data_IF_195499198655
#
_entry.id   IF_195499198655
#
_cell.length_a   1.000
_cell.length_b   1.000
_cell.length_c   1.000
_cell.angle_alpha   90.00
_cell.angle_beta   90.00
_cell.angle_gamma   90.00
#
_symmetry.space_group_name_H-M   'P 1'
#
loop_
_entity.id
_entity.type
_entity.pdbx_description
1 polymer ?
#
# COMPACT_ATOMS: atom_id res chain seq x y z
N UNK A 1 10.82 -47.32 35.50
CA UNK A 1 10.63 -45.73 35.58
C UNK A 1 9.21 -45.75 34.22
N UNK A 2 8.08 -45.72 34.73
CA UNK A 2 7.04 -45.30 35.16
C UNK A 2 7.02 -44.13 35.96
N UNK A 3 6.42 -43.21 35.04
CA UNK A 3 5.41 -41.86 36.06
C UNK A 3 4.45 -41.72 34.41
N UNK A 4 3.57 -41.74 34.19
CA UNK A 4 2.32 -41.10 34.65
C UNK A 4 2.22 -39.76 33.66
N UNK A 5 1.08 -40.08 32.72
CA UNK A 5 0.15 -38.57 32.67
C UNK A 5 -1.45 -38.89 32.53
N UNK A 6 -1.90 -38.78 34.15
CA UNK A 6 -3.68 -38.92 33.55
C UNK A 6 -4.12 -38.01 33.49
N UNK A 7 -4.83 -37.23 32.59
CA UNK A 7 -6.00 -36.30 32.67
C UNK A 7 -6.53 -36.62 31.31
N UNK A 8 -7.84 -36.61 30.94
CA UNK A 8 -9.16 -36.13 31.69
C UNK A 8 -10.59 -37.70 31.25
N UNK A 9 -10.96 -38.12 32.36
CA UNK A 9 -11.85 -39.20 32.06
C UNK A 9 -13.17 -38.37 32.33
N UNK A 10 -13.45 -37.09 32.59
CA UNK A 10 -14.35 -36.58 33.23
C UNK A 10 -15.24 -35.60 31.45
N UNK A 11 -14.44 -35.36 30.74
CA UNK A 11 -14.75 -34.73 29.75
C UNK A 11 -16.27 -35.76 29.20
N UNK A 12 -15.44 -37.26 28.94
CA UNK A 12 -16.04 -38.35 28.14
C UNK A 12 -17.94 -38.41 28.80
N UNK A 13 -17.77 -38.23 30.11
CA UNK A 13 -19.27 -38.62 31.18
C UNK A 13 -19.91 -37.44 30.25
N UNK A 14 -19.99 -35.72 29.96
CA UNK A 14 -20.60 -35.04 29.73
C UNK A 14 -21.26 -34.86 28.02
N UNK A 15 -20.45 -35.22 27.39
CA UNK A 15 -21.32 -36.00 26.17
C UNK A 15 -22.25 -37.17 25.64
N UNK A 16 -21.90 -37.97 26.83
CA UNK A 16 -23.54 -38.98 26.65
C UNK A 16 -24.58 -38.68 27.11
N UNK A 17 -24.57 -37.46 28.62
CA UNK A 17 -25.65 -36.95 28.85
C UNK A 17 -26.57 -36.57 27.71
N UNK A 18 -25.63 -35.43 27.58
CA UNK A 18 -26.44 -35.19 26.03
C UNK A 18 -27.14 -36.23 24.76
N UNK A 19 -27.08 -36.76 24.66
CA UNK A 19 -27.15 -38.20 23.55
C UNK A 19 -28.60 -38.66 24.10
N UNK A 20 -28.82 -38.93 25.43
CA UNK A 20 -30.06 -39.79 26.21
C UNK A 20 -31.25 -38.80 26.27
N UNK A 21 -31.22 -37.13 25.73
CA UNK A 21 -32.13 -36.34 26.16
C UNK A 21 -32.97 -36.04 25.39
N UNK A 22 -32.82 -36.63 23.74
CA UNK A 22 -33.55 -36.37 22.61
C UNK A 22 -34.79 -37.46 21.75
N UNK A 23 -34.79 -37.96 22.77
CA UNK A 23 -35.61 -39.52 22.69
C UNK A 23 -36.93 -39.16 22.99
N UNK A 24 -38.09 -38.66 22.98
CA UNK A 24 -39.25 -38.52 23.76
C UNK A 24 -40.34 -38.07 22.07
N UNK A 25 -40.49 -39.06 21.68
CA UNK A 25 -41.77 -39.07 20.87
C UNK A 25 -42.73 -37.84 20.65
N UNK A 26 -43.04 -37.33 19.49
CA UNK A 26 -43.83 -36.75 18.83
C UNK A 26 -44.62 -37.24 17.38
N UNK A 27 -45.66 -37.58 17.34
CA UNK A 27 -46.30 -38.17 15.99
C UNK A 27 -46.59 -36.61 15.60
N UNK A 28 -46.03 -36.50 14.30
CA UNK A 28 -46.80 -34.88 13.74
C UNK A 28 -46.00 -35.07 12.06
N UNK A 29 -46.90 -35.72 11.41
CA UNK A 29 -46.27 -35.44 9.77
C UNK A 29 -45.45 -33.95 9.73
N UNK A 30 -44.49 -34.03 9.54
CA UNK A 30 -44.00 -33.26 9.15
C UNK A 30 -43.00 -33.34 7.61
N UNK A 31 -43.76 -32.49 6.90
CA UNK A 31 -43.48 -32.36 5.62
C UNK A 31 -41.84 -31.82 5.19
N UNK A 32 -41.38 -32.86 4.86
CA UNK A 32 -40.02 -33.12 4.25
C UNK A 32 -39.59 -31.53 3.01
N UNK A 33 -39.00 -30.43 3.90
CA UNK A 33 -38.56 -29.72 3.00
C UNK A 33 -37.46 -30.09 2.14
N UNK A 34 -37.56 -30.81 0.89
CA UNK A 34 -35.78 -30.61 0.34
C UNK A 34 -35.72 -29.16 0.13
N UNK A 35 -34.61 -28.77 0.79
CA UNK A 35 -33.54 -27.33 0.73
C UNK A 35 -33.66 -27.77 -0.61
N UNK A 36 -33.99 -27.55 -1.45
CA UNK A 36 -33.37 -27.50 -3.00
C UNK A 36 -32.50 -26.32 -3.20
N UNK A 37 -31.32 -27.05 -3.08
CA UNK A 37 -29.81 -26.09 -3.40
C UNK A 37 -30.32 -25.79 -4.48
N UNK A 38 -30.35 -24.06 -4.78
CA UNK A 38 -29.84 -23.47 -5.70
C UNK A 38 -29.69 -23.81 -7.16
N UNK A 39 -30.93 -24.54 -7.86
CA UNK A 39 -31.38 -23.82 -8.94
C UNK A 39 -32.23 -22.70 -9.49
N UNK A 40 -31.40 -22.19 -9.94
CA UNK A 40 -31.85 -20.70 -10.84
C UNK A 40 -31.15 -20.12 -11.78
N UNK A 41 -29.97 -21.11 -11.76
CA UNK A 41 -29.24 -21.05 -13.30
C UNK A 41 -28.99 -22.58 -13.67
N UNK A 42 -29.61 -23.41 -14.68
CA UNK A 42 -29.66 -24.80 -14.92
C UNK A 42 -27.51 -25.38 -15.34
N UNK A 43 -26.88 -24.77 -14.62
CA UNK A 43 -25.50 -24.56 -15.00
C UNK A 43 -25.02 -25.08 -13.16
N UNK A 44 -24.52 -26.34 -13.06
CA UNK A 44 -23.71 -27.04 -12.20
C UNK A 44 -23.85 -25.65 -10.95
N UNK A 45 -23.37 -25.92 -9.35
CA UNK A 45 -23.44 -24.45 -8.75
C UNK A 45 -21.74 -24.45 -9.23
N UNK A 46 -20.63 -25.19 -9.18
CA UNK A 46 -19.45 -24.94 -9.08
C UNK A 46 -18.83 -23.91 -10.24
N UNK A 47 -19.80 -24.22 -11.43
CA UNK A 47 -19.64 -23.69 -12.88
C UNK A 47 -20.52 -22.58 -12.88
N UNK A 48 -21.36 -21.92 -12.31
CA UNK A 48 -21.53 -20.18 -11.96
C UNK A 48 -20.37 -19.61 -11.23
N UNK A 49 -19.69 -20.08 -9.83
CA UNK A 49 -18.61 -19.68 -9.58
C UNK A 49 -17.45 -19.73 -10.47
N UNK A 50 -17.13 -20.35 -11.46
CA UNK A 50 -15.83 -20.19 -12.50
C UNK A 50 -16.11 -19.37 -13.11
N UNK A 51 -17.51 -19.05 -13.95
CA UNK A 51 -18.11 -17.78 -14.71
C UNK A 51 -17.97 -16.55 -13.58
N UNK A 52 -18.78 -16.53 -12.41
CA UNK A 52 -18.30 -15.15 -11.94
C UNK A 52 -17.03 -14.95 -11.75
N UNK A 53 -15.89 -16.41 -11.38
CA UNK A 53 -14.32 -15.19 -11.08
C UNK A 53 -14.15 -14.95 -12.85
N UNK A 54 -14.11 -15.45 -13.64
CA UNK A 54 -14.00 -15.09 -15.54
C UNK A 54 -14.37 -13.74 -15.29
N UNK A 55 -15.58 -13.45 -14.94
CA UNK A 55 -15.99 -11.69 -15.08
C UNK A 55 -15.35 -10.91 -13.97
N UNK A 56 -15.17 -11.47 -12.54
CA UNK A 56 -14.37 -10.19 -11.80
C UNK A 56 -13.44 -10.19 -12.49
N UNK A 57 -12.30 -11.52 -12.68
CA UNK A 57 -11.08 -11.28 -13.15
C UNK A 57 -10.77 -10.36 -14.87
N UNK A 58 -11.69 -10.25 -15.42
CA UNK A 58 -11.91 -9.72 -16.87
C UNK A 58 -12.13 -8.20 -16.30
N UNK A 59 -13.51 -7.53 -15.46
CA UNK A 59 -13.93 -6.43 -15.08
C UNK A 59 -12.24 -6.22 -14.26
N UNK A 60 -11.55 -6.30 -13.33
CA UNK A 60 -10.72 -6.05 -12.48
C UNK A 60 -9.02 -5.77 -14.19
N UNK A 61 -9.14 -6.26 -14.85
CA UNK A 61 -8.29 -6.12 -16.19
C UNK A 61 -8.60 -4.86 -16.78
N UNK A 62 -9.70 -4.67 -17.07
CA UNK A 62 -10.49 -3.85 -17.59
C UNK A 62 -9.76 -2.20 -16.92
N UNK A 63 -10.69 -2.74 -15.55
CA UNK A 63 -9.84 -1.45 -14.50
C UNK A 63 -8.60 -1.28 -14.61
N UNK A 64 -7.87 -1.92 -14.47
CA UNK A 64 -6.20 -2.06 -14.39
C UNK A 64 -6.21 -0.92 -15.88
N UNK A 65 -6.44 -1.13 -17.05
CA UNK A 65 -5.95 -0.74 -18.06
C UNK A 65 -6.73 0.67 -18.02
N UNK A 66 -7.72 1.08 -17.66
CA UNK A 66 -8.59 2.38 -17.91
C UNK A 66 -7.67 3.16 -16.46
N UNK A 67 -6.90 2.89 -15.51
CA UNK A 67 -6.21 3.76 -14.79
C UNK A 67 -5.07 3.33 -15.42
N UNK A 68 -4.43 2.92 -15.83
CA UNK A 68 -2.81 3.27 -16.47
C UNK A 68 -3.72 4.10 -18.04
N UNK A 69 -4.06 4.14 -18.50
CA UNK A 69 -4.59 4.64 -19.71
C UNK A 69 -4.97 5.89 -19.33
N UNK A 70 -5.52 6.38 -18.31
CA UNK A 70 -5.99 7.30 -17.51
C UNK A 70 -4.74 8.09 -17.31
N UNK A 71 -4.08 7.59 -16.09
CA UNK A 71 -2.99 8.31 -15.69
C UNK A 71 -1.75 8.92 -16.39
N UNK A 72 -1.70 7.76 -17.42
CA UNK A 72 -0.48 8.36 -19.31
C UNK A 72 -1.14 9.36 -19.72
N UNK A 73 -2.02 9.60 -19.94
CA UNK A 73 -2.78 10.53 -20.50
C UNK A 73 -3.08 12.13 -19.94
N UNK A 74 -2.33 11.97 -19.11
CA UNK A 74 -2.14 13.36 -17.57
C UNK A 74 -0.74 13.46 -17.08
N UNK A 75 0.14 13.26 -17.91
CA UNK A 75 1.69 13.81 -17.61
C UNK A 75 1.90 14.61 -16.73
N UNK A 76 2.31 15.14 -16.13
CA UNK A 76 2.98 16.07 -15.12
C UNK A 76 4.33 16.12 -15.91
N UNK A 77 4.70 17.96 -16.54
CA UNK A 77 5.33 18.62 -16.81
C UNK A 77 7.03 17.43 -16.38
N UNK A 78 7.03 17.06 -15.66
CA UNK A 78 8.29 16.13 -15.29
C UNK A 78 8.08 14.95 -15.43
N UNK A 79 7.18 14.18 -17.32
CA UNK A 79 7.19 12.89 -17.56
C UNK A 79 6.15 11.89 -16.44
N UNK A 80 6.18 12.10 -15.29
CA UNK A 80 5.26 11.27 -14.33
C UNK A 80 4.15 11.23 -14.18
N UNK A 81 3.46 9.87 -14.35
CA UNK A 81 1.63 9.81 -14.70
C UNK A 81 1.42 10.00 -13.56
N UNK A 82 0.32 11.58 -13.33
CA UNK A 82 -0.01 11.96 -12.11
C UNK A 82 -1.35 12.21 -12.22
N UNK A 83 -1.89 11.28 -10.92
CA UNK A 83 -3.01 10.96 -10.58
C UNK A 83 -3.81 12.27 -10.23
N UNK A 84 -3.75 12.71 -9.33
CA UNK A 84 -4.04 14.70 -8.78
C UNK A 84 -2.38 14.65 -8.12
N UNK A 85 -2.67 16.47 -8.10
CA UNK A 85 -1.56 16.89 -7.91
C UNK A 85 -2.78 18.29 -7.25
N UNK A 86 -2.63 18.88 -5.73
CA UNK A 86 -2.69 19.76 -5.66
C UNK A 86 -2.43 20.12 -3.42
N UNK A 87 -3.62 20.16 -3.26
CA UNK A 87 -3.77 20.39 -1.83
C UNK A 87 -3.55 18.83 -1.50
N UNK A 88 -2.69 18.64 -0.17
CA UNK A 88 -2.64 17.55 0.50
C UNK A 88 -3.48 16.95 1.39
N UNK A 89 -4.45 17.66 1.64
CA UNK A 89 -5.52 17.00 2.39
C UNK A 89 -6.31 16.02 1.71
N UNK A 90 -6.91 16.96 0.47
CA UNK A 90 -7.69 15.97 -0.58
C UNK A 90 -6.64 14.44 -1.48
N UNK A 91 -5.20 15.15 -1.91
CA UNK A 91 -4.43 14.45 -1.99
C UNK A 91 -4.23 13.00 -1.18
N UNK A 92 -4.92 12.42 0.34
CA UNK A 92 -4.30 11.54 1.10
C UNK A 92 -6.06 11.50 1.02
N UNK A 93 -7.01 12.12 0.96
CA UNK A 93 -8.63 11.34 0.49
C UNK A 93 -8.56 10.48 -0.54
N UNK A 94 -7.88 11.23 -1.14
CA UNK A 94 -8.13 10.22 -2.87
C UNK A 94 -7.24 9.01 -2.95
N UNK A 95 -6.06 9.38 -2.07
CA UNK A 95 -4.82 8.05 -1.89
C UNK A 95 -5.22 6.76 -1.04
N UNK A 96 -6.29 7.39 0.20
CA UNK A 96 -6.77 6.49 0.85
C UNK A 96 -7.96 5.85 0.38
N UNK A 97 -8.86 6.24 -0.35
CA UNK A 97 -9.85 5.18 -2.03
C UNK A 97 -9.16 4.58 -2.68
N UNK A 98 -8.08 5.09 -3.28
CA UNK A 98 -7.68 4.41 -4.18
C UNK A 98 -6.98 3.01 -3.44
N UNK A 99 -6.11 3.19 -2.49
CA UNK A 99 -5.61 1.96 -1.83
C UNK A 99 -6.78 1.25 -1.60
N UNK A 100 -8.22 1.47 -0.47
CA UNK A 100 -9.16 0.77 -0.61
C UNK A 100 -9.57 -0.22 -1.82
N UNK A 101 -9.84 0.68 -2.97
CA UNK A 101 -10.05 0.02 -4.16
C UNK A 101 -9.47 -1.32 -4.38
N UNK A 102 -7.99 -0.77 -4.39
CA UNK A 102 -6.73 -1.67 -4.82
C UNK A 102 -7.03 -2.88 -3.95
N UNK A 103 -7.38 -2.97 -2.62
CA UNK A 103 -7.09 -3.90 -1.50
C UNK A 103 -8.14 -4.97 -2.17
N UNK A 104 -9.83 -4.18 -2.39
CA UNK A 104 -10.80 -5.17 -2.93
C UNK A 104 -10.29 -6.19 -4.20
N UNK A 105 -10.52 -4.86 -4.69
CA UNK A 105 -9.73 -5.67 -6.41
C UNK A 105 -8.86 -6.58 -6.19
N UNK A 106 -7.93 -6.48 -5.44
CA UNK A 106 -6.76 -7.31 -5.55
C UNK A 106 -7.16 -8.95 -4.33
N UNK A 107 -7.80 -8.56 -3.54
CA UNK A 107 -8.35 -9.72 -2.63
C UNK A 107 -9.80 -10.37 -3.20
N UNK A 108 -11.08 -9.71 -3.82
CA UNK A 108 -11.90 -10.34 -5.34
C UNK A 108 -10.91 -11.24 -6.26
N UNK A 109 -9.68 -11.06 -7.00
CA UNK A 109 -8.86 -11.64 -7.82
C UNK A 109 -8.11 -12.90 -6.92
N UNK A 110 -7.55 -12.72 -5.90
CA UNK A 110 -7.32 -14.25 -5.01
C UNK A 110 -8.26 -14.61 -4.79
N UNK A 111 -9.67 -14.52 -4.20
CA UNK A 111 -10.72 -15.15 -4.36
C UNK A 111 -11.02 -16.33 -5.09
N UNK A 112 -11.29 -15.35 -6.63
CA UNK A 112 -11.68 -16.09 -7.79
C UNK A 112 -10.16 -17.34 -8.63
N UNK A 113 -8.76 -16.59 -8.13
CA UNK A 113 -7.75 -17.66 -8.47
C UNK A 113 -7.69 -18.86 -7.56
N UNK A 114 -8.06 -18.50 -5.89
CA UNK A 114 -8.12 -19.53 -4.94
C UNK A 114 -9.36 -20.78 -5.36
N UNK A 115 -10.44 -20.44 -5.96
CA UNK A 115 -11.51 -21.50 -6.13
C UNK A 115 -11.13 -22.21 -7.43
N UNK A 116 -10.40 -21.65 -8.00
CA UNK A 116 -9.96 -22.06 -9.84
C UNK A 116 -8.79 -23.12 -9.27
N UNK A 117 -8.24 -22.45 -7.99
CA UNK A 117 -7.34 -23.99 -8.22
C UNK A 117 -8.09 -24.61 -7.14
N UNK A 118 -9.18 -24.59 -6.47
CA UNK A 118 -9.50 -25.58 -5.87
C UNK A 118 -10.02 -26.71 -7.07
N UNK A 119 -11.05 -25.89 -7.62
CA UNK A 119 -11.29 -26.81 -8.92
C UNK A 119 -10.42 -27.59 -9.85
N UNK A 120 -8.93 -26.86 -9.92
CA UNK A 120 -8.14 -27.33 -10.99
C UNK A 120 -7.38 -29.02 -9.95
N UNK A 121 -7.36 -29.15 -8.37
CA UNK A 121 -6.89 -29.96 -7.69
C UNK A 121 -7.89 -31.22 -7.69
N UNK A 122 -9.11 -30.77 -7.75
CA UNK A 122 -10.11 -31.83 -7.48
C UNK A 122 -10.04 -32.78 -8.03
N UNK A 123 -9.65 -34.16 -7.71
CA UNK A 123 -9.21 -35.56 -8.67
C UNK A 123 -10.99 -35.85 -9.31
N UNK A 124 -10.72 -36.02 -11.01
CA UNK A 124 -12.05 -36.39 -11.66
C UNK A 124 -12.34 -38.03 -11.13
N UNK A 125 -13.35 -38.13 -11.65
CA UNK A 125 -13.75 -39.87 -11.40
C UNK A 125 -12.41 -40.87 -11.70
N UNK A 126 -12.00 -40.56 -13.28
CA UNK A 126 -11.31 -41.29 -13.86
C UNK A 126 -9.75 -41.33 -13.17
N UNK A 127 -9.29 -39.87 -12.40
CA UNK A 127 -7.88 -39.64 -11.65
C UNK A 127 -8.30 -40.81 -10.26
N UNK A 128 -9.16 -41.20 -9.75
CA UNK A 128 -9.65 -42.00 -8.18
C UNK A 128 -9.53 -43.29 -9.61
N UNK A 129 -10.36 -43.61 -10.03
CA UNK A 129 -9.68 -45.09 -10.73
C UNK A 129 -8.59 -45.79 -10.92
N UNK A 130 -7.71 -44.56 -11.70
CA UNK A 130 -6.52 -44.92 -11.77
C UNK A 130 -5.49 -45.24 -10.58
N UNK A 131 -5.96 -44.12 -9.70
CA UNK A 131 -5.11 -43.97 -8.28
C UNK A 131 -5.38 -45.08 -7.60
N UNK A 132 -6.70 -45.66 -7.56
CA UNK A 132 -7.00 -47.20 -6.71
C UNK A 132 -6.83 -48.15 -7.39
N UNK A 133 -6.82 -48.08 -8.84
CA UNK A 133 -5.72 -49.64 -9.63
C UNK A 133 -4.25 -49.53 -9.28
N UNK A 134 -3.82 -48.16 -8.41
CA UNK A 134 -2.37 -48.71 -8.18
C UNK A 134 -2.25 -48.73 -6.47
N UNK A 135 -3.47 -49.31 -5.70
CA UNK A 135 -3.79 -49.23 -4.35
C UNK A 135 -3.08 -48.06 -3.45
N UNK A 136 -3.49 -46.49 -4.16
CA UNK A 136 -3.40 -45.37 -4.13
C UNK A 136 -4.82 -44.46 -3.46
N UNK A 137 -4.85 -43.71 -2.94
CA UNK A 137 -6.40 -43.11 -1.87
C UNK A 137 -5.81 -41.37 -2.97
N UNK A 138 -6.65 -41.23 -2.30
CA UNK A 138 -6.93 -39.52 -3.40
C UNK A 138 -7.63 -38.91 -2.54
N UNK A 139 -7.47 -37.09 -2.10
CA UNK A 139 -8.31 -36.93 -0.95
C UNK A 139 -8.95 -36.14 -1.80
N UNK A 140 -10.49 -36.00 -1.51
CA UNK A 140 -11.79 -35.51 -1.98
C UNK A 140 -12.60 -34.48 -1.26
N UNK A 141 -12.71 -33.27 -2.17
CA UNK A 141 -13.52 -32.30 -1.15
C UNK A 141 -12.83 -31.64 -0.25
N UNK A 142 -11.55 -31.61 -0.41
CA UNK A 142 -10.13 -30.42 0.60
C UNK A 142 -8.83 -29.90 -0.60
N UNK A 143 -8.54 -28.82 -0.16
CA UNK A 143 -7.39 -28.68 -1.23
C UNK A 143 -6.29 -29.28 -1.05
N UNK A 144 -5.73 -30.11 -2.04
CA UNK A 144 -4.68 -31.39 -1.02
C UNK A 144 -3.70 -30.83 -3.02
N UNK A 145 -2.41 -30.28 -1.78
CA UNK A 145 -1.07 -30.12 -2.76
C UNK A 145 -0.85 -32.00 -3.12
N UNK A 146 -1.01 -32.91 -2.19
CA UNK A 146 -0.66 -34.34 -2.44
C UNK A 146 -1.40 -35.00 -3.65
N UNK A 147 -2.62 -34.63 -4.18
CA UNK A 147 -3.36 -34.50 -5.42
C UNK A 147 -2.86 -34.00 -6.40
N UNK A 148 -2.10 -32.66 -6.64
CA UNK A 148 -1.70 -31.64 -7.30
C UNK A 148 -0.42 -32.52 -8.06
N UNK A 149 0.05 -33.70 -7.23
CA UNK A 149 1.29 -34.46 -8.31
C UNK A 149 0.90 -36.17 -8.48
N UNK A 150 -0.24 -35.51 -8.27
CA UNK A 150 -1.13 -36.82 -8.87
C UNK A 150 -1.94 -37.02 -10.02
N UNK A 151 -2.57 -35.98 -10.16
CA UNK A 151 -3.07 -35.46 -11.38
C UNK A 151 -2.47 -35.14 -12.42
N UNK A 152 -3.04 -35.13 -13.80
CA UNK A 152 -2.26 -34.52 -14.89
C UNK A 152 -1.65 -33.15 -15.07
N UNK A 153 -0.04 -33.26 -15.43
CA UNK A 153 0.65 -31.89 -15.26
C UNK A 153 0.18 -31.15 -15.72
N UNK A 154 -1.07 -30.63 -16.81
CA UNK A 154 -1.39 -29.20 -17.25
C UNK A 154 -2.49 -29.24 -15.91
N UNK A 155 -2.79 -29.12 -15.23
CA UNK A 155 -3.49 -28.88 -14.06
C UNK A 155 -2.49 -28.48 -13.23
N UNK A 156 -1.31 -29.01 -12.80
CA UNK A 156 -0.51 -28.39 -12.00
C UNK A 156 0.34 -27.16 -12.55
N UNK A 157 0.59 -27.25 -13.85
CA UNK A 157 0.58 -25.99 -14.39
C UNK A 157 -0.08 -24.95 -13.63
N UNK A 158 -1.29 -25.38 -14.58
CA UNK A 158 -2.32 -24.06 -14.42
C UNK A 158 -2.03 -23.66 -12.66
N UNK A 159 -2.38 -24.23 -11.74
CA UNK A 159 -2.25 -24.18 -10.57
C UNK A 159 -1.72 -23.39 -9.86
N UNK A 160 0.18 -23.46 -10.76
CA UNK A 160 1.24 -23.31 -10.03
C UNK A 160 1.55 -21.91 -10.88
N UNK A 161 0.79 -21.63 -11.85
CA UNK A 161 0.98 -20.34 -12.30
C UNK A 161 -0.03 -19.34 -11.76
N UNK A 162 -1.35 -20.01 -11.23
CA UNK A 162 -2.36 -19.19 -10.71
C UNK A 162 -1.92 -18.86 -9.07
N UNK A 163 -1.04 -19.81 -8.89
CA UNK A 163 -0.34 -18.84 -6.87
C UNK A 163 0.52 -18.20 -7.55
N UNK A 164 1.40 -18.36 -8.00
CA UNK A 164 2.75 -17.98 -8.58
C UNK A 164 2.43 -16.06 -8.51
N UNK A 165 1.54 -16.01 -9.78
CA UNK A 165 0.71 -15.24 -9.95
C UNK A 165 0.07 -14.03 -9.08
N UNK A 166 -0.33 -14.89 -7.73
CA UNK A 166 -1.22 -14.10 -7.13
C UNK A 166 -0.41 -13.44 -5.62
N UNK A 167 1.03 -13.60 -5.74
CA UNK A 167 1.80 -12.62 -4.61
C UNK A 167 2.18 -11.15 -5.10
N UNK A 168 2.61 -11.66 -6.50
CA UNK A 168 3.38 -10.14 -7.56
C UNK A 168 1.72 -9.05 -7.38
N UNK A 169 0.67 -9.76 -7.61
CA UNK A 169 -0.40 -9.10 -7.42
C UNK A 169 -0.88 -8.16 -6.02
N UNK A 170 -0.52 -9.19 -5.21
CA UNK A 170 -0.66 -8.29 -3.96
C UNK A 170 0.50 -7.65 -3.25
N UNK A 171 1.77 -8.00 -4.06
CA UNK A 171 2.77 -6.61 -3.09
C UNK A 171 3.13 -5.55 -3.90
N UNK A 172 2.82 -5.41 -5.27
CA UNK A 172 3.15 -4.16 -6.45
C UNK A 172 1.63 -3.66 -6.67
N UNK A 173 0.54 -3.95 -6.47
CA UNK A 173 -0.38 -3.05 -6.84
C UNK A 173 -0.41 -1.91 -5.86
N UNK A 174 -0.51 -2.57 -4.56
CA UNK A 174 -0.27 -1.22 -3.44
C UNK A 174 0.38 0.18 -3.90
N UNK A 175 2.23 -0.74 -4.72
CA UNK A 175 2.95 0.47 -4.87
C UNK A 175 2.82 0.78 -5.88
N UNK A 176 1.61 0.46 -6.92
CA UNK A 176 1.31 1.27 -8.00
C UNK A 176 1.18 2.75 -8.11
N UNK A 177 0.38 3.12 -7.04
CA UNK A 177 0.15 4.55 -6.39
C UNK A 177 0.83 4.84 -5.19
N UNK A 178 1.25 5.73 -5.09
CA UNK A 178 2.20 6.34 -4.76
C UNK A 178 2.08 7.84 -4.28
N UNK A 179 2.11 8.77 -3.02
CA UNK A 179 2.18 9.79 -2.79
C UNK A 179 3.41 10.58 -2.77
N UNK A 180 4.05 11.85 -3.34
CA UNK A 180 5.01 12.55 -3.06
C UNK A 180 4.59 13.92 -2.45
N UNK A 181 5.49 14.70 -1.72
CA UNK A 181 4.98 15.95 -1.16
C UNK A 181 6.44 17.25 -1.77
N UNK A 182 5.89 18.11 -2.12
CA UNK A 182 6.81 19.01 -2.82
C UNK A 182 7.55 19.49 -1.28
N UNK A 183 9.18 19.41 -1.81
CA UNK A 183 9.76 19.77 -0.50
C UNK A 183 10.22 21.09 -0.68
N UNK A 184 10.42 22.51 0.17
CA UNK A 184 11.02 23.67 -0.16
C UNK A 184 12.70 23.70 0.49
N UNK A 185 13.16 24.03 -0.86
CA UNK A 185 14.56 24.37 -0.06
C UNK A 185 14.45 26.16 0.67
N UNK A 186 15.37 26.70 1.25
CA UNK A 186 14.49 27.53 2.04
C UNK A 186 15.96 28.22 3.06
N UNK A 187 15.95 29.27 3.03
CA UNK A 187 17.34 30.24 3.57
C UNK A 187 16.90 30.03 4.70
N UNK A 188 18.10 30.56 6.33
CA UNK A 188 18.08 30.82 7.38
C UNK A 188 18.97 32.11 7.70
N UNK A 189 17.79 33.65 7.56
CA UNK A 189 18.68 34.80 8.20
C UNK A 189 18.30 35.53 9.40
N UNK A 190 19.27 35.69 10.10
CA UNK A 190 19.14 36.47 11.35
C UNK A 190 18.92 37.99 11.05
N UNK A 191 18.18 38.53 11.90
CA UNK A 191 18.10 40.06 11.32
C UNK A 191 17.80 40.83 13.41
N UNK A 192 17.42 41.77 13.41
CA UNK A 192 17.20 42.11 14.56
C UNK A 192 15.84 43.14 14.30
N UNK A 193 14.82 43.50 15.17
CA UNK A 193 13.34 43.93 15.43
C UNK A 193 13.24 45.13 14.14
N UNK A 194 13.93 45.83 13.74
CA UNK A 194 13.98 46.34 12.75
C UNK A 194 14.23 45.90 11.21
N UNK A 195 13.88 44.77 11.14
CA UNK A 195 13.66 44.24 9.93
C UNK A 195 12.43 44.30 9.09
N UNK A 196 11.56 44.72 10.42
CA UNK A 196 10.26 44.91 9.86
C UNK A 196 10.30 46.46 9.20
N UNK A 197 10.77 47.15 8.80
CA UNK A 197 11.71 48.89 8.23
C UNK A 197 12.22 48.31 7.09
N UNK A 198 12.89 47.60 7.02
CA UNK A 198 14.16 47.42 5.65
C UNK A 198 13.17 47.13 4.33
N UNK A 199 13.71 47.58 3.43
CA UNK A 199 13.33 47.51 2.09
C UNK A 199 14.41 47.10 1.40
N UNK A 200 13.77 46.51 0.06
CA UNK A 200 14.49 46.02 -0.76
C UNK A 200 15.70 45.82 -1.22
N UNK A 201 16.02 47.66 -0.94
CA UNK A 201 17.28 48.01 -1.67
C UNK A 201 18.30 47.07 0.00
N UNK A 202 17.93 47.71 0.64
CA UNK A 202 18.82 47.17 2.24
C UNK A 202 19.51 45.84 1.87
N UNK A 203 18.11 44.73 1.23
CA UNK A 203 18.75 43.45 1.02
C UNK A 203 18.81 42.92 -0.23
N UNK A 204 19.87 43.79 -1.08
CA UNK A 204 20.15 43.37 -2.60
C UNK A 204 21.42 42.50 -2.10
N UNK A 205 21.84 42.50 -1.32
CA UNK A 205 23.19 42.50 -0.86
C UNK A 205 23.00 41.39 0.46
N UNK A 206 23.56 40.26 0.83
CA UNK A 206 22.94 40.22 2.24
C UNK A 206 24.63 38.95 2.70
N UNK A 207 25.18 39.40 3.87
CA UNK A 207 26.54 38.79 4.17
C UNK A 207 25.93 37.59 4.09
N UNK A 208 26.74 36.62 3.17
CA UNK A 208 26.62 34.82 3.89
C UNK A 208 27.59 34.29 4.99
N UNK A 209 27.31 33.83 6.11
CA UNK A 209 28.43 33.38 6.94
C UNK A 209 29.02 32.38 6.42
N UNK A 210 28.52 30.96 5.70
CA UNK A 210 29.41 30.36 4.79
C UNK A 210 30.03 30.25 4.19
N UNK A 211 30.07 31.34 2.79
CA UNK A 211 30.93 32.12 2.07
C UNK A 211 31.97 32.98 2.51
N UNK A 212 31.56 33.69 3.87
CA UNK A 212 31.90 34.88 4.41
C UNK A 212 31.87 36.13 3.10
N UNK A 213 31.04 36.59 2.24
CA UNK A 213 30.68 36.53 1.28
C UNK A 213 29.61 38.06 1.15
N UNK A 214 29.11 39.36 0.41
CA UNK A 214 27.75 39.45 0.20
C UNK A 214 27.37 39.12 -0.88
N UNK A 215 26.38 38.33 -1.30
CA UNK A 215 25.58 37.60 -1.93
C UNK A 215 24.30 38.28 -2.49
N UNK A 216 24.21 38.56 -3.58
CA UNK A 216 22.34 38.41 -4.08
C UNK A 216 21.92 37.12 -3.93
N UNK A 217 20.93 36.81 -3.28
CA UNK A 217 20.15 36.10 -2.59
C UNK A 217 18.34 36.12 -3.05
N UNK A 218 17.94 35.77 -3.98
CA UNK A 218 16.87 35.97 -4.30
C UNK A 218 16.09 36.03 -3.43
N UNK A 219 16.10 35.28 -2.00
CA UNK A 219 14.98 34.73 -1.14
C UNK A 219 15.16 36.63 0.02
N UNK A 220 15.83 36.72 0.02
CA UNK A 220 16.03 37.84 0.93
C UNK A 220 15.30 39.05 0.46
N UNK A 221 15.04 39.67 -0.64
CA UNK A 221 14.65 40.80 -1.47
C UNK A 221 12.92 40.16 -1.51
N UNK A 222 12.51 39.25 -1.22
CA UNK A 222 11.12 38.34 -1.72
C UNK A 222 10.48 38.41 0.01
N UNK A 223 11.63 38.21 0.92
CA UNK A 223 11.21 38.18 2.31
C UNK A 223 10.51 38.97 2.69
N UNK A 224 11.30 40.61 2.22
CA UNK A 224 11.09 42.14 2.58
C UNK A 224 9.62 42.45 1.97
N UNK A 225 9.48 42.23 0.97
CA UNK A 225 8.39 42.62 -0.65
C UNK A 225 6.85 41.87 0.39
N UNK A 226 7.35 40.39 0.69
CA UNK A 226 6.00 39.97 1.50
C UNK A 226 5.64 39.92 3.14
N UNK A 227 6.51 41.03 3.33
CA UNK A 227 6.44 40.94 5.29
C UNK A 227 5.63 41.03 6.17
N UNK A 228 4.29 41.63 5.15
CA UNK A 228 2.75 41.57 5.27
C UNK A 228 2.41 39.87 5.80
N UNK A 229 2.53 39.22 5.07
CA UNK A 229 2.24 37.93 4.64
C UNK A 229 3.16 37.18 5.72
N UNK A 230 3.87 37.02 6.30
CA UNK A 230 4.92 36.01 6.88
C UNK A 230 4.15 35.97 8.07
N UNK A 231 4.55 34.75 8.43
CA UNK A 231 3.54 34.12 9.95
C UNK A 231 4.86 34.47 10.84
N UNK A 232 4.39 34.94 12.50
CA UNK A 232 5.17 35.01 13.27
C UNK A 232 5.10 33.94 14.33
N UNK A 233 6.16 33.24 14.64
CA UNK A 233 6.14 32.06 15.48
C UNK A 233 6.61 32.53 16.81
N UNK A 234 6.11 31.89 17.93
CA UNK A 234 7.53 31.55 19.59
C UNK A 234 8.47 30.82 18.75
N UNK A 235 9.45 31.00 19.91
CA UNK A 235 10.74 29.92 19.87
C UNK A 235 10.30 28.72 19.62
N UNK A 236 9.28 28.44 20.20
CA UNK A 236 8.84 26.59 20.34
C UNK A 236 8.32 26.73 18.95
N UNK A 237 7.46 27.23 18.78
CA UNK A 237 6.82 27.36 17.60
C UNK A 237 7.58 27.06 16.43
N UNK A 238 8.66 27.61 16.49
CA UNK A 238 9.64 28.10 15.14
C UNK A 238 10.69 26.48 15.19
N UNK A 239 10.79 26.39 15.88
CA UNK A 239 11.69 25.10 16.50
C UNK A 239 10.72 24.01 15.82
N UNK A 240 9.34 23.66 16.35
CA UNK A 240 8.78 22.70 15.68
C UNK A 240 8.16 22.73 14.55
N UNK A 241 8.33 23.65 13.73
CA UNK A 241 7.99 24.12 12.78
C UNK A 241 9.15 23.66 11.42
N UNK A 242 10.46 23.73 12.19
CA UNK A 242 11.77 23.85 11.01
C UNK A 242 12.10 22.16 11.04
N UNK A 243 12.10 21.79 12.82
CA UNK A 243 12.57 20.22 13.19
C UNK A 243 11.84 19.40 12.59
N UNK A 244 11.97 19.60 10.85
CA UNK A 244 11.43 18.59 9.74
C UNK A 244 12.77 18.23 9.22
N UNK A 245 13.32 16.90 8.56
CA UNK A 245 13.70 16.52 7.37
C UNK A 245 13.09 17.45 5.85
N UNK A 246 11.62 16.89 6.50
CA UNK A 246 11.23 17.42 4.77
C UNK A 246 10.07 19.06 5.09
N UNK A 247 10.77 19.66 4.85
CA UNK A 247 9.96 21.11 5.23
C UNK A 247 8.94 21.48 3.55
N UNK A 248 7.53 21.16 4.20
CA UNK A 248 6.62 21.46 2.91
C UNK A 248 5.92 22.79 3.13
N UNK A 249 6.00 22.88 4.62
CA UNK A 249 4.72 24.07 4.91
C UNK A 249 5.27 25.36 5.15
N UNK A 250 6.56 25.48 5.60
CA UNK A 250 7.19 26.82 5.64
C UNK A 250 8.68 27.08 4.00
N UNK A 251 9.07 28.22 3.71
CA UNK A 251 10.09 28.67 2.89
C UNK A 251 10.98 28.98 4.00
N UNK A 252 11.80 29.94 3.59
CA UNK A 252 12.83 31.05 4.33
C UNK A 252 11.71 31.57 5.51
N UNK A 253 13.29 31.59 6.35
CA UNK A 253 13.29 32.15 7.94
C UNK A 253 13.72 32.98 8.39
N UNK A 254 13.13 34.16 8.91
CA UNK A 254 13.77 35.21 9.67
C UNK A 254 14.24 35.01 11.33
N UNK A 255 15.22 34.68 11.57
CA UNK A 255 15.56 34.72 13.28
C UNK A 255 15.53 36.31 13.44
N UNK A 256 14.48 36.54 14.74
CA UNK A 256 15.01 38.03 15.50
C UNK A 256 15.20 37.93 16.56
N UNK A 257 16.38 38.59 16.61
CA UNK A 257 17.67 38.78 17.93
C UNK A 257 17.57 40.22 18.40
N UNK A 258 16.97 40.93 19.26
CA UNK A 258 17.39 42.16 19.55
C UNK A 258 18.75 42.60 19.93
N UNK A 259 19.59 41.12 20.16
CA UNK A 259 20.87 41.10 20.53
C UNK A 259 21.63 41.47 19.28
N UNK A 260 21.40 41.58 18.12
CA UNK A 260 21.68 41.59 17.06
C UNK A 260 21.88 43.05 16.53
N UNK A 261 23.38 43.70 16.68
CA UNK A 261 23.18 44.80 15.88
C UNK A 261 24.18 44.73 14.82
N UNK A 262 23.53 45.59 13.93
CA UNK A 262 24.09 45.48 12.32
C UNK A 262 25.18 46.95 12.36
N UNK A 263 26.24 45.97 12.26
CA UNK A 263 27.38 46.82 12.29
C UNK A 263 27.63 47.05 10.87
N UNK A 264 27.86 46.43 10.22
CA UNK A 264 27.55 46.66 8.61
C UNK A 264 26.34 45.42 7.60
N UNK A 265 25.38 45.50 7.90
CA UNK A 265 24.77 44.59 7.28
C UNK A 265 23.37 44.37 8.16
N UNK A 266 21.91 44.95 7.70
CA UNK A 266 20.78 44.80 8.40
C UNK A 266 20.52 43.48 8.58
N UNK A 267 20.55 42.44 7.90
CA UNK A 267 20.88 40.85 7.92
C UNK A 267 21.83 39.98 7.11
N UNK A 268 22.00 39.13 8.20
CA UNK A 268 22.97 38.36 7.54
C UNK A 268 21.81 36.74 7.35
N UNK A 269 22.86 35.49 6.86
CA UNK A 269 22.31 34.34 5.83
C UNK A 269 23.58 33.64 6.97
N UNK A 270 22.75 32.88 7.68
CA UNK A 270 23.05 31.82 8.49
C UNK A 270 23.71 30.67 8.36
N UNK A 271 22.06 30.07 7.47
CA UNK A 271 22.42 28.55 6.99
C UNK A 271 21.13 28.63 5.73
N UNK A 272 21.50 27.43 5.05
CA UNK A 272 20.88 27.62 3.62
C UNK A 272 20.57 25.54 3.70
N UNK A 273 19.52 25.38 3.42
CA UNK A 273 18.89 24.04 3.19
C UNK A 273 18.33 24.05 1.98
N UNK A 274 19.33 22.50 1.05
CA UNK A 274 18.59 22.48 0.19
C UNK A 274 18.06 21.06 -0.04
N UNK A 275 17.40 20.83 -0.67
CA UNK A 275 16.58 19.36 -1.06
C UNK A 275 17.63 18.34 -0.94
N UNK A 276 17.10 17.19 0.18
CA UNK A 276 18.26 16.11 0.28
C UNK A 276 18.08 15.27 -1.11
N UNK A 277 19.39 15.01 -1.77
CA UNK A 277 19.57 14.23 -2.80
C UNK A 277 19.52 12.71 -2.19
N UNK A 278 19.24 12.02 -2.77
CA UNK A 278 19.61 10.28 -2.71
C UNK A 278 21.01 10.08 -2.96
N UNK A 279 21.32 9.66 -1.61
CA UNK A 279 22.85 9.00 -1.14
C UNK A 279 24.03 10.48 -0.88
N UNK A 280 23.57 11.76 -0.56
CA UNK A 280 24.39 12.52 0.59
C UNK A 280 24.54 12.25 1.51
N UNK A 281 25.35 11.78 2.24
CA UNK A 281 25.18 11.57 4.02
C UNK A 281 25.24 13.14 4.45
N UNK A 282 23.87 13.60 4.51
CA UNK A 282 24.05 14.96 4.79
C UNK A 282 24.12 15.03 6.19
N UNK A 283 24.24 16.22 7.00
CA UNK A 283 24.26 16.90 8.08
C UNK A 283 22.22 16.54 8.46
N UNK A 284 21.63 16.33 9.43
CA UNK A 284 20.33 16.41 9.75
C UNK A 284 19.87 18.09 9.47
N UNK A 285 19.23 18.63 8.32
CA UNK A 285 18.86 19.38 7.61
C UNK A 285 18.43 20.60 8.19
N UNK A 286 18.01 20.34 9.96
CA UNK A 286 17.35 21.21 11.18
C UNK A 286 18.83 21.44 12.02
N UNK A 287 19.59 20.69 12.27
CA UNK A 287 20.99 21.14 12.88
C UNK A 287 20.83 22.68 13.06
N UNK A 288 20.66 24.01 12.09
CA UNK A 288 21.20 25.12 12.55
C UNK A 288 19.87 25.27 13.71
N UNK A 289 18.54 24.66 13.94
CA UNK A 289 17.68 25.37 15.08
C UNK A 289 18.62 24.67 16.67
N UNK A 290 20.16 24.01 16.35
CA UNK A 290 20.51 23.43 17.92
C UNK A 290 21.31 24.29 17.93
N UNK A 291 21.88 24.22 19.44
CA UNK A 291 22.53 25.01 20.00
C UNK A 291 23.92 24.85 19.93
N UNK A 292 24.72 25.65 19.57
CA UNK A 292 25.92 24.95 18.98
C UNK A 292 27.11 25.07 19.83
N UNK A 293 26.81 24.12 20.51
CA UNK A 293 28.16 23.48 20.95
C UNK A 293 29.23 22.36 20.34
N UNK A 294 30.06 23.16 19.84
CA UNK A 294 31.16 22.51 18.78
C UNK A 294 31.74 21.66 19.49
N UNK A 295 31.28 20.46 20.36
CA UNK A 295 31.72 19.50 20.58
C UNK A 295 31.43 17.99 19.71
N UNK A 296 32.46 17.61 19.40
CA UNK A 296 32.09 15.89 18.96
C UNK A 296 32.08 15.09 19.76
N UNK A 297 31.03 15.45 20.39
CA UNK A 297 30.55 14.25 21.29
C UNK A 297 29.30 13.59 20.95
N UNK A 298 28.93 12.63 20.06
CA UNK A 298 27.69 11.68 19.86
C UNK A 298 26.85 12.82 18.78
N UNK A 299 26.65 12.14 17.73
CA UNK A 299 24.88 12.51 17.06
C UNK A 299 23.67 12.33 17.87
N UNK A 300 23.77 11.86 18.82
CA UNK A 300 22.50 11.68 19.81
C UNK A 300 21.52 12.84 20.43
N UNK A 301 21.75 13.92 20.60
CA UNK A 301 20.92 15.20 20.13
C UNK A 301 20.68 16.43 19.93
N UNK A 302 20.71 16.71 18.98
CA UNK A 302 20.29 18.20 18.79
C UNK A 302 19.17 19.07 19.83
N UNK A 303 19.93 19.42 20.92
CA UNK A 303 19.43 20.16 22.09
C UNK A 303 18.77 21.50 21.58
N UNK A 304 17.22 21.33 22.04
CA UNK A 304 16.86 22.46 21.65
C UNK A 304 16.38 23.30 22.92
N UNK A 305 15.95 24.83 23.99
CA UNK A 305 15.89 24.99 24.22
C UNK A 305 14.58 26.05 23.78
N UNK A 306 13.60 26.23 24.10
CA UNK A 306 12.57 27.14 23.29
C UNK A 306 13.00 28.20 24.57
N UNK A 307 13.29 28.09 25.62
CA UNK A 307 13.12 29.54 26.49
C UNK A 307 14.28 29.99 26.79
N UNK A 308 15.25 29.06 25.99
CA UNK A 308 16.89 30.00 26.14
C UNK A 308 17.48 29.56 24.71
N UNK A 309 16.54 29.90 23.35
CA UNK A 309 16.99 29.54 22.11
C UNK A 309 17.97 30.38 21.79
N UNK A 310 19.27 29.65 21.40
CA UNK A 310 20.35 30.04 20.96
C UNK A 310 21.05 29.76 19.34
N UNK A 311 20.99 30.63 18.36
CA UNK A 311 21.09 30.36 17.08
C UNK A 311 23.00 31.38 16.91
N UNK A 312 23.81 30.39 16.16
CA UNK A 312 24.95 31.57 16.56
C UNK A 312 25.43 32.45 17.31
N UNK A 313 25.29 32.28 18.48
CA UNK A 313 25.76 33.15 19.57
C UNK A 313 24.80 34.13 19.57
N UNK A 314 23.29 34.23 19.28
CA UNK A 314 22.02 34.82 19.39
C UNK A 314 20.81 34.80 19.89
N UNK A 315 20.79 35.26 21.32
CA UNK A 315 19.29 34.73 21.91
C UNK A 315 18.26 35.43 21.04
N UNK A 316 17.48 34.15 20.44
CA UNK A 316 16.44 34.25 19.55
C UNK A 316 14.58 35.10 20.05
N UNK A 317 14.40 36.03 19.91
CA UNK A 317 13.25 36.14 20.56
C UNK A 317 11.98 35.39 20.03
N UNK A 318 11.80 35.97 18.60
CA UNK A 318 10.88 35.24 18.18
C UNK A 318 11.60 34.52 16.68
N UNK A 319 10.76 33.92 15.59
CA UNK A 319 11.08 34.23 13.59
C UNK A 319 9.58 34.51 13.43
N UNK A 320 9.86 35.10 11.57
CA UNK A 320 9.03 35.22 11.04
C UNK A 320 9.11 33.99 9.47
N UNK A 321 8.44 33.12 9.37
CA UNK A 321 8.68 32.49 8.44
C UNK A 321 7.68 32.62 7.29
N UNK A 322 8.00 32.11 6.16
CA UNK A 322 7.33 32.37 4.85
C UNK A 322 6.38 31.15 4.96
N UNK A 323 5.27 30.84 5.05
CA UNK A 323 4.34 30.12 4.68
C UNK A 323 4.07 29.53 3.47
N UNK A 324 4.25 28.39 2.80
CA UNK A 324 4.11 28.15 1.75
C UNK A 324 3.08 27.01 1.57
N UNK A 325 2.12 27.13 0.22
CA UNK A 325 0.95 26.44 0.09
C UNK A 325 1.37 25.02 0.36
N UNK A 326 0.79 23.64 0.89
CA UNK A 326 1.50 22.57 0.73
C UNK A 326 0.84 21.52 -0.86
N UNK A 327 1.73 21.30 -1.10
CA UNK A 327 1.71 20.86 -2.75
C UNK A 327 2.00 19.23 -2.65
N UNK A 328 0.84 18.19 -2.70
CA UNK A 328 0.73 17.10 -2.52
C UNK A 328 0.69 16.43 -4.07
N UNK A 329 1.39 15.06 -4.74
CA UNK A 329 1.38 14.66 -6.15
C UNK A 329 0.96 13.08 -5.47
N UNK A 330 -0.22 12.89 -6.31
CA UNK A 330 -0.19 11.36 -5.54
C UNK A 330 0.05 10.73 -7.36
N UNK A 331 1.15 10.19 -7.31
CA UNK A 331 2.01 9.15 -9.02
C UNK A 331 1.64 7.69 -8.64
N UNK A 332 1.51 7.40 -10.05
CA UNK A 332 1.51 6.25 -10.92
C UNK A 332 2.23 5.72 -11.48
N UNK A 333 3.01 4.70 -10.78
CA UNK A 333 4.28 3.84 -11.21
C UNK A 333 3.64 2.85 -12.37
N UNK A 334 4.05 3.32 -13.62
CA UNK A 334 3.84 2.70 -14.66
C UNK A 334 4.33 1.10 -15.09
N UNK A 335 5.56 1.20 -14.40
CA UNK A 335 6.29 -0.20 -14.51
C UNK A 335 5.70 -1.33 -13.76
N UNK A 336 5.22 -0.49 -12.21
CA UNK A 336 5.06 -1.48 -11.73
C UNK A 336 3.42 -2.51 -12.17
N UNK A 337 2.43 -1.39 -12.53
CA UNK A 337 1.11 -1.45 -13.20
C UNK A 337 1.06 -2.11 -14.56
N UNK A 338 2.10 -2.47 -15.32
CA UNK A 338 2.56 -3.38 -16.17
C UNK A 338 2.14 -4.68 -16.21
N UNK A 339 3.27 -4.73 -14.93
CA UNK A 339 3.62 -6.26 -14.31
C UNK A 339 2.28 -6.41 -13.90
N UNK A 340 1.48 -6.16 -12.88
CA UNK A 340 -0.11 -6.25 -12.61
C UNK A 340 -0.64 -6.55 -13.76
N UNK A 341 -0.87 -5.45 -14.70
CA UNK A 341 -1.34 -5.60 -15.81
C UNK A 341 -1.29 -7.51 -16.46
N UNK A 342 -0.12 -7.84 -16.76
CA UNK A 342 0.07 -8.90 -17.37
C UNK A 342 -0.12 -10.24 -16.16
N UNK A 343 0.04 -9.84 -15.08
CA UNK A 343 -0.02 -10.93 -14.01
C UNK A 343 -1.31 -11.06 -13.66
N UNK A 344 -2.34 -10.30 -14.00
CA UNK A 344 -3.75 -10.47 -14.08
C UNK A 344 -4.19 -10.74 -15.22
N UNK A 345 -3.70 -10.80 -16.50
CA UNK A 345 -4.20 -11.10 -18.05
C UNK A 345 -3.88 -12.41 -17.90
N UNK A 346 -3.11 -13.14 -17.53
CA UNK A 346 -2.73 -14.37 -17.13
C UNK A 346 -3.59 -15.07 -16.78
N UNK A 347 -4.35 -14.60 -14.72
CA UNK A 347 -5.00 -14.76 -14.34
C UNK A 347 -6.40 -15.07 -14.99
N UNK A 348 -6.97 -14.33 -15.64
CA UNK A 348 -7.78 -14.19 -16.39
C UNK A 348 -8.28 -15.59 -17.32
N UNK A 349 -6.72 -15.31 -18.21
CA UNK A 349 -6.90 -16.64 -19.10
C UNK A 349 -6.95 -17.72 -18.61
N UNK A 350 -6.22 -18.17 -17.24
CA UNK A 350 -6.63 -19.48 -17.10
C UNK A 350 -7.86 -19.95 -15.96
N UNK A 351 -8.20 -18.86 -16.17
CA UNK A 351 -9.56 -18.83 -14.69
C UNK A 351 -10.61 -18.93 -15.99
N UNK A 352 -10.75 -18.25 -16.95
CA UNK A 352 -11.16 -18.34 -17.95
C UNK A 352 -11.86 -20.09 -18.91
N UNK A 353 -10.14 -20.45 -19.06
CA UNK A 353 -10.18 -21.85 -19.94
C UNK A 353 -10.68 -22.72 -18.61
N UNK A 354 -10.51 -22.62 -17.45
CA UNK A 354 -10.43 -23.75 -16.60
C UNK A 354 -11.82 -24.32 -16.62
N UNK A 355 -12.90 -23.74 -16.47
CA UNK A 355 -14.52 -24.59 -17.09
C UNK A 355 -14.35 -24.99 -18.32
N UNK A 356 -14.24 -24.54 -19.68
CA UNK A 356 -13.87 -25.36 -20.87
C UNK A 356 -13.22 -26.44 -20.46
N UNK A 357 -11.53 -26.63 -20.26
CA UNK A 357 -10.93 -27.97 -20.13
C UNK A 357 -11.30 -28.75 -19.37
N UNK A 358 -12.05 -28.50 -18.17
CA UNK A 358 -13.09 -29.14 -17.05
C UNK A 358 -13.89 -29.99 -18.27
N UNK A 359 -14.79 -29.23 -18.71
CA UNK A 359 -15.82 -29.76 -19.24
C UNK A 359 -15.76 -30.39 -20.48
N UNK A 360 -14.36 -30.00 -21.70
CA UNK A 360 -13.99 -30.85 -22.72
C UNK A 360 -13.15 -32.31 -21.96
N UNK A 361 -12.85 -32.72 -21.07
CA UNK A 361 -12.73 -34.05 -20.61
C UNK A 361 -13.63 -34.56 -19.94
N UNK A 362 -14.98 -33.84 -19.93
CA UNK A 362 -15.90 -34.99 -19.25
C UNK A 362 -17.11 -35.38 -20.14
N UNK A 363 -16.84 -34.32 -21.39
CA UNK A 363 -17.93 -34.44 -22.84
C UNK A 363 -16.88 -35.83 -23.71
N UNK A 364 -16.11 -35.42 -23.72
CA UNK A 364 -15.21 -36.37 -24.88
C UNK A 364 -14.68 -38.02 -24.67
N UNK A 365 -15.51 -37.76 -23.28
CA UNK A 365 -15.59 -39.27 -22.16
C UNK A 365 -17.20 -40.17 -22.16
N UNK A 366 -17.71 -39.31 -21.95
CA UNK A 366 -19.49 -39.63 -22.23
C UNK A 366 -19.88 -39.69 -23.29
N UNK A 367 -19.48 -39.43 -24.40
CA UNK A 367 -19.12 -40.01 -25.85
C UNK A 367 -18.32 -41.78 -26.03
N UNK A 368 -17.85 -41.58 -25.23
CA UNK A 368 -16.24 -43.06 -25.37
C UNK A 368 -17.21 -43.95 -24.49
N UNK A 369 -17.85 -43.61 -23.07
CA UNK A 369 -18.72 -45.01 -22.28
C UNK A 369 -19.88 -45.00 -23.35
N UNK A 370 -20.42 -44.60 -24.39
CA UNK A 370 -21.86 -44.62 -24.79
C UNK A 370 -21.34 -45.96 -25.87
N UNK A 371 -20.18 -45.41 -25.92
CA UNK A 371 -19.84 -45.89 -27.90
C UNK A 371 -19.36 -47.50 -27.26
N UNK A 372 -19.18 -47.66 -25.85
CA UNK A 372 -18.28 -49.18 -25.51
C UNK A 372 -18.84 -49.80 -24.64
N UNK A 373 -20.60 -49.56 -24.35
CA UNK A 373 -21.09 -50.59 -24.27
C UNK A 373 -21.73 -51.24 -23.10
N UNK A 374 -21.00 -50.95 -22.08
CA UNK A 374 -21.02 -51.24 -20.71
C UNK A 374 -22.49 -50.95 -20.00
N UNK A 375 -23.19 -51.98 -19.80
CA UNK A 375 -24.29 -51.72 -18.73
C UNK A 375 -24.17 -51.02 -17.68
N UNK A 376 -24.97 -50.04 -17.83
CA UNK A 376 -25.33 -49.37 -16.21
C UNK A 376 -25.93 -50.48 -15.19
N UNK A 377 -25.13 -50.87 -14.27
CA UNK A 377 -25.59 -50.79 -13.02
C UNK A 377 -25.04 -50.15 -11.87
N UNK A 378 -26.38 -49.56 -10.95
CA UNK A 378 -26.51 -49.90 -9.98
C UNK A 378 -26.18 -47.74 -9.10
N UNK A 379 -27.29 -47.25 -9.13
CA UNK A 379 -27.47 -46.53 -7.40
C UNK A 379 -26.57 -47.10 -5.92
N UNK A 380 -26.28 -46.30 -5.42
CA UNK A 380 -26.74 -46.61 -3.73
C UNK A 380 -24.91 -45.29 -3.59
N UNK A 381 -24.95 -44.98 -2.58
CA UNK A 381 -24.55 -43.77 -1.62
C UNK A 381 -23.03 -42.87 -2.42
#
# INVERSE_FOLDING_TARGET
MRHDVALDTIELASLRHDSDASVSTENGATRRRDRRCGGIWGVGGWKMTLYLGSITSFTVLVLNVVMVCWANFRRSDEGHSVLYSGDCGRAKEIGTGVHVLINALSTLLLSASNFAMQCLSAPTRSDVDKAHARNKWLDIGVPSVRNLWRIPRSRLVFWLCLALTSVPIHMFYNSTVYSTIAVNAYDVYLANSSFTSLTEADVQNVWDFSTRKFLSIPSAPRLVQMMADLERLSPDACISAYKTTFQSKYASVVLISDAFTPQNTSVIRIYSVDVPSAGEDSEDPYTWTCEQYWRWESRDSCKTDPDNWMVDFHHIDYCVAERTPEKCTLQYSLPLAIVVICVNLVKAVIICITPVFLMSRITARGHVTRVLGAPEYLHVL
#
